data_IF_443908907333
#
_entry.id   IF_443908907333
#
_cell.length_a   1.000
_cell.length_b   1.000
_cell.length_c   1.000
_cell.angle_alpha   90.00
_cell.angle_beta   90.00
_cell.angle_gamma   90.00
#
_symmetry.space_group_name_H-M   'P 1'
#
loop_
_entity.id
_entity.type
_entity.pdbx_description
1 polymer ?
#
# COMPACT_ATOMS: atom_id res chain seq x y z
N UNK A 1 -10.77 3.94 -7.06
CA UNK A 1 -11.75 2.59 -6.52
C UNK A 1 -13.37 3.41 -6.96
N UNK A 2 -14.07 5.07 -6.35
CA UNK A 2 -14.86 5.37 -6.52
C UNK A 2 -15.95 5.05 -7.73
N UNK A 3 -14.80 5.64 -8.70
CA UNK A 3 -15.77 5.45 -10.26
C UNK A 3 -15.78 3.96 -10.83
N UNK A 4 -15.24 3.32 -10.30
CA UNK A 4 -15.33 1.39 -10.79
C UNK A 4 -16.62 1.09 -10.07
N UNK A 5 -16.57 1.41 -8.47
CA UNK A 5 -18.00 1.38 -7.86
C UNK A 5 -19.34 1.81 -8.16
N UNK A 6 -19.48 3.37 -9.09
CA UNK A 6 -20.25 3.61 -9.83
C UNK A 6 -20.55 3.06 -11.33
N UNK A 7 -19.53 2.80 -12.17
CA UNK A 7 -19.78 1.92 -13.28
C UNK A 7 -20.45 0.31 -12.85
N UNK A 8 -20.24 0.10 -11.83
CA UNK A 8 -20.90 -1.08 -11.31
C UNK A 8 -22.34 -1.21 -10.77
N UNK A 9 -22.58 -0.19 -10.63
CA UNK A 9 -24.32 -0.05 -10.09
C UNK A 9 -25.01 0.53 -11.59
N UNK A 10 -24.34 0.49 -12.49
CA UNK A 10 -25.05 0.22 -14.05
C UNK A 10 -24.99 -1.17 -15.06
N UNK A 11 -26.00 -0.87 -15.38
CA UNK A 11 -26.76 -2.26 -16.34
C UNK A 11 -26.87 -3.69 -15.51
N UNK A 12 -27.47 -3.55 -14.84
CA UNK A 12 -28.08 -5.03 -14.34
C UNK A 12 -29.10 -6.10 -15.20
N UNK A 13 -29.50 -5.21 -15.87
CA UNK A 13 -30.59 -5.95 -16.88
C UNK A 13 -30.43 -5.93 -17.88
N UNK A 14 -31.00 -6.76 -18.85
CA UNK A 14 -30.91 -7.98 -20.04
C UNK A 14 -30.29 -6.87 -21.14
N UNK A 15 -30.56 -5.18 -21.04
CA UNK A 15 -30.68 -4.34 -21.92
C UNK A 15 -29.25 -3.65 -21.59
N UNK A 16 -28.47 -3.22 -23.30
CA UNK A 16 -27.40 -2.69 -22.99
C UNK A 16 -27.36 -1.35 -22.46
N UNK A 17 -26.71 -1.29 -21.56
CA UNK A 17 -26.45 0.70 -20.71
C UNK A 17 -25.08 1.08 -20.72
N UNK A 18 -25.08 2.09 -20.49
CA UNK A 18 -24.37 2.72 -21.07
C UNK A 18 -23.70 4.49 -20.24
N UNK A 19 -22.49 3.79 -19.54
CA UNK A 19 -21.57 4.84 -18.83
C UNK A 19 -20.88 6.37 -19.60
N UNK A 20 -21.57 7.36 -18.96
CA UNK A 20 -20.55 8.49 -20.03
C UNK A 20 -20.35 9.14 -18.75
N UNK A 21 -19.13 9.29 -18.96
CA UNK A 21 -17.66 9.83 -17.95
C UNK A 21 -17.87 11.39 -18.29
N UNK A 22 -18.40 12.54 -17.57
CA UNK A 22 -18.26 13.85 -17.89
C UNK A 22 -17.28 14.50 -17.06
N UNK A 23 -16.38 15.19 -17.62
CA UNK A 23 -15.32 16.05 -17.14
C UNK A 23 -15.07 17.02 -17.87
N UNK A 24 -14.94 18.67 -16.68
CA UNK A 24 -14.07 20.09 -16.99
C UNK A 24 -13.34 19.88 -17.96
N UNK A 25 -12.66 21.16 -18.00
CA UNK A 25 -11.51 21.25 -19.37
C UNK A 25 -10.33 21.54 -18.25
N UNK A 26 -10.35 21.41 -17.17
CA UNK A 26 -9.00 21.56 -16.13
C UNK A 26 -8.49 19.74 -15.77
N UNK A 27 -7.99 19.03 -16.64
CA UNK A 27 -7.69 17.38 -16.65
C UNK A 27 -6.08 17.64 -16.08
N UNK A 28 -6.38 17.11 -14.52
CA UNK A 28 -4.53 16.57 -14.00
C UNK A 28 -4.44 15.40 -15.16
N UNK A 29 -3.29 15.45 -15.47
CA UNK A 29 -2.13 14.13 -15.77
C UNK A 29 -2.98 13.03 -15.10
N UNK A 30 -2.84 12.44 -14.21
CA UNK A 30 -3.82 11.59 -12.95
C UNK A 30 -4.73 11.59 -13.74
N UNK A 31 -5.96 12.55 -13.20
CA UNK A 31 -7.01 12.62 -13.80
C UNK A 31 -7.51 11.63 -15.78
N UNK A 32 -6.88 12.25 -16.23
CA UNK A 32 -6.57 11.40 -17.40
C UNK A 32 -6.55 10.02 -17.69
N UNK A 33 -5.76 9.75 -16.79
CA UNK A 33 -5.18 8.22 -16.80
C UNK A 33 -6.58 7.34 -16.05
N UNK A 34 -6.88 8.19 -15.09
CA UNK A 34 -7.96 7.43 -14.53
C UNK A 34 -9.18 7.24 -15.44
N UNK A 35 -9.47 8.15 -16.07
CA UNK A 35 -10.47 8.10 -17.01
C UNK A 35 -10.48 6.93 -18.41
N UNK A 36 -9.34 7.03 -18.85
CA UNK A 36 -8.75 6.15 -19.77
C UNK A 36 -8.70 4.87 -19.54
N UNK A 37 -8.14 4.61 -18.14
CA UNK A 37 -8.08 2.88 -17.70
C UNK A 37 -9.88 2.42 -17.55
N UNK A 38 -10.74 3.30 -17.41
CA UNK A 38 -12.04 3.10 -17.04
C UNK A 38 -12.68 3.17 -18.32
N UNK A 39 -12.52 3.32 -19.40
CA UNK A 39 -12.51 3.06 -21.08
C UNK A 39 -12.26 1.90 -21.34
N UNK A 40 -11.03 1.78 -21.04
CA UNK A 40 -10.03 0.34 -21.87
C UNK A 40 -10.96 -0.67 -21.23
N UNK A 41 -11.07 -1.04 -20.06
CA UNK A 41 -11.65 -1.97 -19.67
C UNK A 41 -12.86 -2.47 -18.43
N UNK A 42 -13.42 -3.27 -18.78
CA UNK A 42 -14.47 -3.73 -17.58
C UNK A 42 -14.23 -4.41 -16.71
N UNK A 43 -12.78 -5.10 -16.44
CA UNK A 43 -12.28 -5.61 -15.50
C UNK A 43 -11.87 -5.15 -14.30
N UNK A 44 -12.34 -5.35 -13.30
CA UNK A 44 -12.44 -4.82 -11.84
C UNK A 44 -11.03 -4.63 -10.99
N UNK A 45 -10.16 -5.84 -11.32
CA UNK A 45 -9.21 -6.29 -10.88
C UNK A 45 -8.10 -5.34 -11.30
N UNK A 46 -8.23 -5.29 -12.67
CA UNK A 46 -7.00 -4.12 -14.35
C UNK A 46 -7.66 -3.10 -13.40
N UNK A 47 -8.40 -2.68 -13.47
CA UNK A 47 -8.87 -1.14 -13.00
C UNK A 47 -8.27 -0.36 -11.82
N UNK A 48 -8.23 -1.85 -10.88
CA UNK A 48 -7.84 -1.38 -9.05
C UNK A 48 -6.52 -1.70 -9.25
N UNK A 49 -5.81 -2.47 -10.14
CA UNK A 49 -3.84 -2.62 -10.26
C UNK A 49 -3.82 -0.93 -10.93
N UNK A 50 -4.26 -0.64 -11.91
CA UNK A 50 -3.74 0.87 -11.99
C UNK A 50 -4.31 1.96 -11.53
N UNK A 51 -5.22 2.19 -11.22
CA UNK A 51 -5.59 2.50 -9.79
C UNK A 51 -4.63 2.39 -8.76
N UNK A 52 -4.18 1.59 -8.21
CA UNK A 52 -3.25 1.46 -7.48
C UNK A 52 -2.04 2.03 -7.79
N UNK A 53 -1.31 1.52 -9.22
CA UNK A 53 -0.05 2.11 -10.10
C UNK A 53 -0.09 4.31 -9.93
N UNK A 54 -1.44 4.20 -10.55
CA UNK A 54 -1.54 5.67 -10.61
C UNK A 54 -1.42 7.07 -9.02
N UNK A 55 -2.17 6.07 -8.22
CA UNK A 55 -2.24 6.37 -6.64
C UNK A 55 -0.73 6.91 -6.15
N UNK A 56 0.41 5.41 -6.36
CA UNK A 56 1.84 5.69 -6.31
C UNK A 56 1.21 4.88 -5.26
N UNK A 57 2.83 4.26 -4.71
CA UNK A 57 3.18 3.53 -3.85
C UNK A 57 3.12 3.90 -2.01
N UNK A 58 2.20 5.32 -2.11
CA UNK A 58 2.58 6.24 -1.18
C UNK A 58 1.32 6.13 -0.85
N UNK A 59 -0.14 5.49 -1.64
CA UNK A 59 -1.41 5.55 -0.53
C UNK A 59 -1.49 3.80 -0.21
N UNK A 60 -1.04 3.05 -0.31
CA UNK A 60 -0.65 1.80 -0.23
C UNK A 60 -0.81 1.64 1.50
N UNK A 61 0.52 2.30 1.78
CA UNK A 61 1.20 2.85 3.34
C UNK A 61 0.66 3.55 4.09
N UNK A 62 -0.63 4.08 3.88
CA UNK A 62 -1.52 4.72 4.79
C UNK A 62 -1.31 6.54 5.17
N UNK A 63 -0.06 7.09 4.36
CA UNK A 63 0.49 8.31 4.63
C UNK A 63 -0.82 9.51 4.60
N UNK A 64 -2.00 9.21 4.20
CA UNK A 64 -2.67 10.17 4.06
C UNK A 64 -3.64 10.03 5.96
N UNK A 65 -3.59 9.27 6.54
CA UNK A 65 -4.41 8.94 7.46
C UNK A 65 -3.84 8.06 9.04
N UNK A 66 -2.67 7.95 9.11
CA UNK A 66 -1.80 7.56 10.02
C UNK A 66 -0.73 8.62 10.37
N UNK A 67 -0.54 9.38 11.23
CA UNK A 67 0.53 10.28 11.61
C UNK A 67 1.74 10.10 12.25
N UNK A 68 2.07 8.71 12.10
CA UNK A 68 3.00 8.04 12.61
C UNK A 68 4.04 7.15 11.32
N UNK A 69 5.08 8.51 10.62
CA UNK A 69 6.12 7.69 10.56
C UNK A 69 6.45 6.82 11.37
N UNK A 70 6.62 5.32 10.95
CA UNK A 70 7.31 4.33 11.17
C UNK A 70 8.76 4.38 11.46
N UNK A 71 9.17 4.72 10.01
CA UNK A 71 10.81 4.62 9.94
C UNK A 71 10.92 6.36 9.04
N UNK A 72 12.20 6.49 10.08
CA UNK A 72 12.88 7.78 9.95
C UNK A 72 13.32 8.12 9.41
N UNK A 73 13.96 7.21 8.41
CA UNK A 73 15.05 7.55 7.06
C UNK A 73 14.72 6.75 5.88
N UNK A 74 14.37 5.44 6.15
CA UNK A 74 13.98 4.67 5.58
C UNK A 74 12.62 4.77 4.44
N UNK A 75 12.74 4.38 3.08
CA UNK A 75 11.23 4.51 2.58
C UNK A 75 11.18 2.98 2.17
N UNK A 76 9.75 2.75 2.48
CA UNK A 76 9.08 1.15 3.09
C UNK A 76 9.48 0.72 1.50
N UNK A 77 8.85 1.27 0.21
CA UNK A 77 8.58 0.42 -0.98
C UNK A 77 10.14 1.03 -1.69
N UNK A 78 10.99 1.91 -1.63
CA UNK A 78 12.02 1.93 -2.38
C UNK A 78 13.17 1.05 -2.04
N UNK A 79 13.01 0.71 -0.84
CA UNK A 79 13.99 -0.06 0.43
C UNK A 79 13.62 -1.39 0.78
N UNK A 80 12.52 -2.01 0.15
CA UNK A 80 11.62 -3.08 0.32
C UNK A 80 12.67 -4.51 0.86
N UNK A 81 13.17 -4.53 -0.04
CA UNK A 81 14.28 -5.34 -0.52
C UNK A 81 15.66 -5.57 0.82
N UNK A 82 15.66 -4.57 1.37
CA UNK A 82 16.46 -3.89 2.36
C UNK A 82 16.27 -4.11 3.40
N UNK A 83 15.31 -3.91 3.58
CA UNK A 83 14.22 -4.06 4.87
C UNK A 83 13.80 -5.86 5.05
N UNK A 84 13.66 -5.76 4.59
CA UNK A 84 13.54 -7.74 4.37
C UNK A 84 14.36 -8.38 4.63
N UNK A 85 15.76 -7.96 4.19
CA UNK A 85 17.19 -8.89 4.37
C UNK A 85 17.09 -8.08 6.31
N UNK A 86 17.16 -6.94 6.52
CA UNK A 86 17.68 -6.45 7.66
C UNK A 86 16.40 -6.87 8.83
N UNK A 87 15.53 -7.29 8.47
CA UNK A 87 14.28 -7.99 9.86
C UNK A 87 14.79 -9.10 9.67
N UNK A 88 15.03 -9.85 8.56
CA UNK A 88 15.35 -11.64 8.17
C UNK A 88 16.82 -11.94 9.79
N UNK A 89 17.98 -10.70 9.27
CA UNK A 89 19.33 -10.71 10.12
C UNK A 89 18.32 -10.71 11.50
N UNK A 90 17.98 -9.62 11.57
CA UNK A 90 16.94 -8.68 13.30
C UNK A 90 16.31 -10.15 13.96
N UNK A 91 15.73 -11.07 13.17
CA UNK A 91 14.85 -12.00 13.61
C UNK A 91 16.16 -12.97 14.08
N UNK A 92 17.10 -13.46 13.54
CA UNK A 92 18.18 -14.59 13.69
C UNK A 92 18.74 -13.83 14.91
N UNK A 93 19.06 -13.15 15.21
CA UNK A 93 19.80 -12.34 16.35
C UNK A 93 19.11 -12.67 17.53
N UNK A 94 17.58 -12.19 17.41
CA UNK A 94 16.45 -12.26 18.83
C UNK A 94 16.23 -13.87 19.31
N UNK A 95 16.86 -14.36 18.28
CA UNK A 95 16.78 -16.04 19.02
C UNK A 95 17.73 -16.32 19.25
N UNK A 96 18.95 -15.85 19.08
CA UNK A 96 20.07 -16.95 18.93
C UNK A 96 20.41 -16.68 20.26
N UNK A 97 21.55 -17.85 20.39
CA UNK A 97 21.52 -18.08 22.00
C UNK A 97 23.03 -17.67 22.65
N UNK A 98 23.56 -16.68 21.80
CA UNK A 98 25.10 -15.80 22.61
C UNK A 98 24.64 -14.73 21.58
N UNK A 99 24.83 -13.80 22.71
CA UNK A 99 24.47 -12.18 22.47
C UNK A 99 25.60 -11.71 23.00
N UNK A 100 26.07 -10.46 22.72
CA UNK A 100 27.19 -9.38 23.49
C UNK A 100 26.16 -8.99 24.53
N UNK A 101 26.68 -8.13 25.43
CA UNK A 101 26.21 -7.22 26.12
C UNK A 101 25.51 -6.46 25.79
N UNK A 102 25.57 -5.79 24.52
CA UNK A 102 24.81 -4.56 24.21
C UNK A 102 23.69 -4.88 23.35
N UNK A 103 23.90 -6.18 22.94
CA UNK A 103 22.73 -6.71 22.18
C UNK A 103 21.66 -7.27 22.95
N UNK A 104 22.07 -7.97 23.79
CA UNK A 104 21.25 -8.77 25.04
C UNK A 104 20.22 -7.32 25.74
N UNK A 105 20.70 -6.33 25.99
CA UNK A 105 19.58 -5.52 26.54
C UNK A 105 19.14 -4.70 25.35
N UNK A 106 19.36 -4.42 24.28
CA UNK A 106 18.65 -4.49 22.89
C UNK A 106 17.16 -5.27 22.89
N UNK A 107 17.69 -6.54 22.88
CA UNK A 107 16.33 -7.65 22.66
C UNK A 107 15.73 -7.75 23.68
N UNK A 108 16.50 -7.66 25.15
CA UNK A 108 15.12 -7.22 26.11
C UNK A 108 14.48 -6.22 25.83
N UNK A 109 14.55 -5.37 25.58
CA UNK A 109 13.67 -3.87 25.43
C UNK A 109 12.94 -4.15 24.45
N UNK A 110 12.93 -4.92 23.23
CA UNK A 110 12.04 -5.71 21.92
C UNK A 110 11.19 -6.69 22.52
N UNK A 111 11.69 -7.53 23.48
CA UNK A 111 10.80 -8.47 23.81
C UNK A 111 9.95 -7.72 24.91
N UNK A 112 9.92 -7.14 25.76
CA UNK A 112 9.44 -6.36 27.09
C UNK A 112 8.39 -5.36 26.02
N UNK A 113 8.81 -4.40 25.43
CA UNK A 113 7.61 -3.41 24.47
C UNK A 113 6.77 -4.09 23.79
N UNK A 114 5.37 -4.23 23.75
CA UNK A 114 4.03 -4.30 23.02
C UNK A 114 4.50 -3.86 21.64
N UNK A 115 4.99 -2.24 21.47
CA UNK A 115 5.24 -1.98 20.45
C UNK A 115 5.85 -2.58 19.25
N UNK A 116 6.75 -3.34 19.33
CA UNK A 116 7.78 -4.05 18.75
C UNK A 116 7.00 -5.15 17.89
N UNK A 117 5.81 -5.84 18.86
CA UNK A 117 5.20 -6.97 18.64
C UNK A 117 4.56 -6.79 17.68
N UNK A 118 3.83 -5.81 17.19
CA UNK A 118 2.97 -5.09 15.95
C UNK A 118 3.23 -4.92 14.56
N UNK A 119 4.54 -5.57 14.23
CA UNK A 119 5.00 -5.71 13.34
C UNK A 119 5.18 -7.11 12.21
N UNK A 120 3.80 -7.55 12.75
CA UNK A 120 3.69 -8.72 11.81
C UNK A 120 2.59 -8.53 10.80
N UNK A 121 3.08 -7.93 10.02
CA UNK A 121 1.86 -7.55 8.20
C UNK A 121 1.70 -9.13 8.11
N UNK A 122 1.13 -9.78 8.40
CA UNK A 122 0.59 -10.99 7.52
C UNK A 122 1.13 -11.66 6.16
#
# INVERSE_FOLDING_TARGET
>A
SQLHQLRGRVGRGSERSYCVLLTGDKKTAVAKDRLGIMEETNDGFKIAEKDLEIRGEGEILGTRQSGVRLLRIANIVRDIEILEAARYEAEQVIFSKSLDKETAKLVEIVRSDSKFRLATIG
#
